data_IF_235214223852
#
_entry.id   IF_235214223852
#
_cell.length_a   1.000
_cell.length_b   1.000
_cell.length_c   1.000
_cell.angle_alpha   90.00
_cell.angle_beta   90.00
_cell.angle_gamma   90.00
#
_symmetry.space_group_name_H-M   'P 1'
#
loop_
_entity.id
_entity.type
_entity.pdbx_description
1 polymer ?
#
# COMPACT_ATOMS: atom_id res chain seq x y z
N UNK A 1 -9.07 -9.73 30.00
CA UNK A 1 -9.46 -9.58 29.20
C UNK A 1 -9.23 -9.92 27.70
N UNK A 2 -9.76 -10.02 26.57
CA UNK A 2 -9.45 -10.69 25.22
C UNK A 2 -9.31 -9.37 24.46
N UNK A 3 -8.53 -9.48 24.28
CA UNK A 3 -8.07 -8.58 23.06
C UNK A 3 -7.82 -8.46 21.40
N UNK A 4 -8.47 -7.99 21.19
CA UNK A 4 -8.59 -7.85 19.23
C UNK A 4 -7.73 -6.95 19.01
N UNK A 5 -6.44 -7.28 17.76
CA UNK A 5 -5.65 -6.42 17.24
C UNK A 5 -6.33 -6.68 15.69
N UNK A 6 -6.33 -5.52 15.26
CA UNK A 6 -6.93 -5.68 13.77
C UNK A 6 -5.71 -4.49 13.49
N UNK A 7 -4.99 -4.64 11.87
CA UNK A 7 -4.58 -3.86 11.04
C UNK A 7 -5.16 -3.91 9.25
N UNK A 8 -4.77 -2.74 8.58
CA UNK A 8 -5.21 -3.46 6.99
C UNK A 8 -3.61 -3.08 6.10
N UNK A 9 -2.75 -2.93 7.38
CA UNK A 9 -1.72 -2.92 6.48
C UNK A 9 -0.87 -4.59 6.46
N UNK A 10 -0.81 -4.99 5.45
CA UNK A 10 -0.26 -6.64 5.11
C UNK A 10 0.97 -7.01 5.58
N UNK A 11 0.79 -7.32 6.77
CA UNK A 11 2.50 -8.20 7.62
C UNK A 11 2.84 -9.51 6.62
N UNK A 12 3.96 -9.71 6.45
CA UNK A 12 4.27 -10.84 6.08
C UNK A 12 4.20 -12.19 7.03
N UNK A 13 3.62 -13.24 6.61
CA UNK A 13 3.32 -14.37 6.98
C UNK A 13 4.17 -14.96 8.18
N UNK A 14 5.38 -14.60 7.71
CA UNK A 14 6.33 -15.51 8.08
C UNK A 14 6.57 -14.30 9.84
N UNK A 15 6.60 -12.96 9.44
CA UNK A 15 6.78 -12.27 10.60
C UNK A 15 5.29 -12.03 11.84
N UNK A 16 4.48 -12.52 11.25
CA UNK A 16 3.31 -12.63 12.16
C UNK A 16 3.83 -13.55 12.50
N UNK A 17 4.15 -14.99 12.21
CA UNK A 17 4.29 -16.46 12.96
C UNK A 17 5.61 -16.04 13.96
N UNK A 18 6.78 -15.62 13.75
CA UNK A 18 7.72 -14.72 14.93
C UNK A 18 7.37 -13.91 15.73
N UNK A 19 7.14 -13.00 15.39
CA UNK A 19 6.24 -11.65 16.56
C UNK A 19 5.27 -11.60 17.12
N UNK A 20 4.19 -12.36 16.34
CA UNK A 20 2.93 -12.72 17.14
C UNK A 20 2.69 -14.10 17.13
N UNK A 21 3.84 -15.27 17.82
CA UNK A 21 3.37 -16.59 17.65
C UNK A 21 2.50 -17.11 19.02
N UNK A 22 2.28 -16.13 20.33
CA UNK A 22 1.87 -16.25 21.55
C UNK A 22 0.10 -16.09 20.54
N UNK A 23 -0.16 -15.33 19.65
CA UNK A 23 -1.88 -14.84 19.29
C UNK A 23 -2.12 -15.76 18.20
N UNK A 24 -3.52 -16.09 18.37
CA UNK A 24 -4.40 -16.36 17.22
C UNK A 24 -4.01 -15.32 16.31
N UNK A 25 -3.42 -15.50 15.06
CA UNK A 25 -3.89 -14.87 13.81
C UNK A 25 -4.85 -15.17 12.73
N UNK A 26 -5.86 -14.33 12.39
CA UNK A 26 -6.96 -14.61 11.33
C UNK A 26 -6.43 -13.54 10.16
N UNK A 27 -6.25 -14.29 9.34
CA UNK A 27 -5.59 -13.45 7.81
C UNK A 27 -6.93 -13.46 7.10
N UNK A 28 -7.45 -12.50 6.41
CA UNK A 28 -8.46 -12.00 5.73
C UNK A 28 -7.63 -11.58 3.85
N UNK A 29 -7.45 -12.56 3.48
CA UNK A 29 -7.23 -12.95 1.61
C UNK A 29 -7.86 -13.44 1.13
N UNK A 30 -9.15 -12.84 0.95
CA UNK A 30 -10.05 -13.22 -0.20
C UNK A 30 -10.59 -11.57 -0.08
N UNK A 31 -10.77 -11.37 -1.48
CA UNK A 31 -11.60 -10.08 -2.17
C UNK A 31 -12.67 -10.02 -1.93
N UNK A 32 -13.54 -9.22 -1.43
CA UNK A 32 -15.10 -9.03 -2.04
C UNK A 32 -16.21 -9.74 -3.34
N UNK A 33 -16.47 -10.57 -3.68
CA UNK A 33 -16.94 -10.95 -5.04
C UNK A 33 -17.33 -9.89 -5.48
N UNK A 34 -17.33 -9.61 -6.99
CA UNK A 34 -17.68 -8.70 -8.21
C UNK A 34 -16.65 -7.69 -7.98
N UNK A 35 -15.48 -7.71 -7.66
CA UNK A 35 -14.26 -6.55 -7.69
C UNK A 35 -13.39 -7.12 -8.56
N UNK A 36 -13.03 -6.23 -9.46
CA UNK A 36 -12.37 -6.46 -11.06
C UNK A 36 -10.51 -5.83 -10.04
N UNK A 37 -9.82 -6.78 -10.50
CA UNK A 37 -8.32 -6.61 -10.05
C UNK A 37 -8.21 -5.27 -10.99
N UNK A 38 -7.29 -4.75 -9.41
CA UNK A 38 -7.06 -2.93 -10.31
C UNK A 38 -5.36 -3.33 -11.44
N UNK A 39 -5.66 -2.79 -12.90
CA UNK A 39 -4.38 -2.53 -13.37
C UNK A 39 -3.59 -1.54 -12.92
N UNK A 40 -2.40 -2.54 -12.93
CA UNK A 40 -1.47 -1.29 -12.66
C UNK A 40 0.06 -1.02 -13.43
N UNK A 41 0.01 0.28 -13.83
CA UNK A 41 1.19 0.53 -15.06
C UNK A 41 1.98 1.44 -14.40
N UNK A 42 3.72 1.42 -14.47
CA UNK A 42 4.59 2.44 -14.43
C UNK A 42 4.82 2.78 -15.50
N UNK A 43 5.12 4.23 -15.78
CA UNK A 43 5.28 5.52 -16.49
C UNK A 43 6.13 6.37 -16.02
N UNK A 44 7.52 6.73 -16.81
CA UNK A 44 8.11 7.58 -16.60
C UNK A 44 7.79 9.22 -16.71
N UNK A 45 8.37 10.08 -16.15
CA UNK A 45 7.71 11.34 -15.53
C UNK A 45 7.24 12.10 -17.10
N UNK A 46 8.74 11.52 -18.39
CA UNK A 46 8.23 12.56 -19.69
C UNK A 46 6.72 11.48 -20.46
N UNK A 47 6.38 10.86 -19.93
CA UNK A 47 5.60 10.27 -20.67
C UNK A 47 3.90 10.69 -19.71
N UNK A 48 3.90 11.89 -18.90
CA UNK A 48 2.28 12.01 -17.91
C UNK A 48 1.75 13.03 -18.85
N UNK A 49 2.33 13.49 -20.05
CA UNK A 49 1.16 14.22 -20.89
C UNK A 49 0.50 12.88 -21.89
N UNK A 50 1.06 11.99 -22.00
CA UNK A 50 0.48 10.41 -22.76
C UNK A 50 -0.77 9.98 -21.57
N UNK A 51 -0.36 9.93 -20.41
CA UNK A 51 -1.01 9.51 -19.01
C UNK A 51 -2.64 10.43 -19.06
N UNK A 52 -2.22 11.96 -18.96
CA UNK A 52 -3.18 12.79 -19.14
C UNK A 52 -4.38 12.88 -20.02
N UNK A 53 -3.56 12.30 -20.98
CA UNK A 53 -4.74 12.65 -22.64
C UNK A 53 -5.56 11.00 -22.62
N UNK A 54 -5.07 10.20 -21.86
CA UNK A 54 -5.69 8.99 -21.46
C UNK A 54 -6.72 9.40 -20.51
N UNK A 55 -6.54 10.03 -19.41
CA UNK A 55 -7.35 10.41 -18.04
C UNK A 55 -8.50 11.52 -18.81
N UNK A 56 -8.23 12.05 -19.99
CA UNK A 56 -10.02 12.81 -20.68
C UNK A 56 -10.64 11.84 -21.25
N UNK A 57 -9.97 10.83 -21.87
CA UNK A 57 -11.51 9.72 -22.08
C UNK A 57 -11.73 9.09 -21.00
N UNK A 58 -10.84 9.08 -20.08
CA UNK A 58 -11.53 8.27 -18.90
C UNK A 58 -12.44 9.39 -18.26
N UNK A 59 -12.15 10.71 -18.12
CA UNK A 59 -13.39 11.66 -17.76
C UNK A 59 -14.36 11.66 -18.44
N UNK A 60 -14.59 11.62 -19.72
CA UNK A 60 -15.83 11.44 -20.32
C UNK A 60 -16.56 10.25 -20.31
N UNK A 61 -15.90 8.95 -19.46
CA UNK A 61 -16.80 8.33 -19.03
C UNK A 61 -17.71 7.74 -17.31
N UNK A 62 -17.26 9.63 -16.81
CA UNK A 62 -18.31 9.67 -16.10
C UNK A 62 -17.40 9.23 -15.02
N UNK A 63 -15.77 8.92 -15.06
CA UNK A 63 -14.64 8.79 -14.15
C UNK A 63 -13.85 9.80 -13.17
N UNK A 64 -13.55 9.43 -12.25
CA UNK A 64 -12.65 10.67 -11.07
C UNK A 64 -11.24 9.56 -10.73
N UNK A 65 -10.77 10.60 -10.46
CA UNK A 65 -9.36 10.28 -10.56
C UNK A 65 -8.68 11.12 -9.38
N UNK A 66 -7.69 10.67 -8.60
CA UNK A 66 -6.94 10.85 -7.35
C UNK A 66 -5.16 11.29 -8.15
N UNK A 67 -5.21 12.38 -8.06
CA UNK A 67 -3.70 12.41 -8.23
C UNK A 67 -2.61 12.63 -6.85
N UNK A 68 -2.05 11.60 -6.46
CA UNK A 68 -1.03 11.65 -5.10
C UNK A 68 0.26 12.47 -5.57
N UNK A 69 0.69 13.54 -4.56
CA UNK A 69 1.55 14.39 -4.76
C UNK A 69 2.40 13.95 -3.15
N UNK A 70 3.70 13.34 -3.94
CA UNK A 70 4.50 12.92 -2.48
C UNK A 70 4.75 13.84 -1.60
N UNK A 71 4.91 13.53 0.00
CA UNK A 71 5.58 14.19 1.16
C UNK A 71 6.97 13.54 1.10
N UNK A 72 8.00 14.37 0.90
CA UNK A 72 9.48 14.82 1.17
C UNK A 72 9.22 15.04 2.22
N UNK A 73 9.92 14.50 3.45
CA UNK A 73 10.36 14.52 4.98
C UNK A 73 11.26 15.69 5.40
N UNK A 74 12.00 16.51 4.53
CA UNK A 74 12.81 17.18 4.70
C UNK A 74 11.88 18.55 4.49
N UNK A 75 10.93 19.23 4.15
CA UNK A 75 10.15 20.59 4.11
C UNK A 75 8.90 20.36 3.90
N UNK A 76 7.97 20.22 4.57
CA UNK A 76 6.27 20.48 4.86
C UNK A 76 6.05 21.93 3.65
N UNK A 77 6.87 22.69 3.57
CA UNK A 77 6.71 23.78 2.71
C UNK A 77 6.51 23.22 1.03
N UNK A 78 7.97 22.91 0.96
CA UNK A 78 8.16 22.26 -0.57
C UNK A 78 7.38 21.06 -1.17
N UNK A 79 6.90 20.37 0.10
CA UNK A 79 5.66 19.35 -0.68
C UNK A 79 4.33 20.16 -0.54
N UNK A 80 4.04 20.83 0.03
CA UNK A 80 3.13 22.11 -0.43
C UNK A 80 2.78 22.55 -1.82
N UNK A 81 3.95 23.23 -2.04
CA UNK A 81 4.69 23.70 -3.42
C UNK A 81 4.58 23.21 -4.60
N UNK A 82 5.18 22.15 -4.43
CA UNK A 82 4.73 20.69 -5.37
C UNK A 82 3.28 20.63 -5.76
N UNK A 83 2.64 19.74 -4.67
CA UNK A 83 0.82 19.72 -5.11
C UNK A 83 0.53 20.84 -5.27
N UNK A 84 0.77 22.12 -5.34
CA UNK A 84 -0.05 23.42 -5.57
C UNK A 84 0.56 23.93 -7.27
N UNK A 85 2.08 23.13 -7.70
CA UNK A 85 2.20 23.40 -8.91
C UNK A 85 1.70 22.22 -9.54
N UNK A 86 1.44 20.85 -9.06
CA UNK A 86 1.04 20.29 -9.78
C UNK A 86 -0.58 20.27 -9.86
N UNK A 87 -0.97 21.11 -9.05
CA UNK A 87 -2.90 21.27 -9.51
C UNK A 87 -3.06 22.34 -10.33
N UNK A 88 -2.17 23.50 -10.57
CA UNK A 88 -2.39 24.17 -11.10
C UNK A 88 -1.95 23.82 -13.02
N UNK A 89 -1.02 22.74 -13.35
CA UNK A 89 -0.77 22.02 -13.97
C UNK A 89 -1.69 21.29 -14.71
N UNK A 90 -2.31 20.69 -13.89
CA UNK A 90 -3.50 19.53 -14.25
C UNK A 90 -4.93 20.77 -14.51
N UNK A 91 -5.05 21.24 -13.83
CA UNK A 91 -5.83 22.87 -14.13
C UNK A 91 -6.06 23.65 -15.49
N UNK A 92 -4.81 23.73 -15.66
CA UNK A 92 -4.41 24.47 -17.05
C UNK A 92 -4.71 23.36 -18.08
N UNK A 93 -4.14 22.19 -17.99
CA UNK A 93 -4.54 20.58 -18.93
C UNK A 93 -6.02 20.51 -19.35
N UNK A 94 -6.79 20.37 -18.21
CA UNK A 94 -8.13 20.27 -18.29
C UNK A 94 -9.28 21.06 -18.57
N UNK A 95 -8.68 22.39 -18.31
CA UNK A 95 -9.50 23.49 -18.14
C UNK A 95 -10.79 23.23 -17.80
N UNK A 96 -11.50 23.43 -19.49
CA UNK A 96 -12.96 23.46 -18.50
C UNK A 96 -13.50 21.80 -18.98
N UNK A 97 -13.09 21.01 -19.03
CA UNK A 97 -13.19 19.85 -19.45
C UNK A 97 -13.23 19.18 -17.69
N UNK A 98 -12.84 19.41 -16.58
CA UNK A 98 -12.64 18.93 -15.45
C UNK A 98 -12.53 20.31 -14.14
N UNK A 99 -12.92 19.62 -12.98
CA UNK A 99 -12.39 20.62 -11.65
C UNK A 99 -11.35 19.81 -10.95
N UNK A 100 -10.50 20.55 -11.15
CA UNK A 100 -9.74 20.35 -9.90
C UNK A 100 -9.48 20.52 -9.03
N UNK A 101 -9.16 19.61 -7.66
CA UNK A 101 -9.42 20.01 -6.27
C UNK A 101 -8.43 19.75 -5.70
N UNK A 102 -7.62 20.16 -4.74
CA UNK A 102 -6.33 20.30 -4.22
C UNK A 102 -6.91 20.24 -2.29
N UNK A 103 -5.93 18.78 -1.63
CA UNK A 103 -5.96 18.92 -0.14
C UNK A 103 -4.70 18.51 0.11
N UNK A 104 -4.93 19.29 1.00
CA UNK A 104 -3.27 19.25 1.51
C UNK A 104 -3.34 19.14 3.26
N UNK A 105 -2.37 18.71 4.30
CA UNK A 105 -2.35 18.83 5.69
C UNK A 105 -2.32 20.28 6.37
N UNK A 106 -1.91 21.03 5.65
CA UNK A 106 -2.31 22.50 6.43
C UNK A 106 -3.73 23.01 6.49
N UNK A 107 -4.45 22.37 5.45
CA UNK A 107 -6.22 22.26 5.47
C UNK A 107 -6.39 22.44 7.35
N UNK A 108 -7.68 22.38 7.58
CA UNK A 108 -9.00 22.61 8.72
C UNK A 108 -9.20 21.17 8.02
N UNK A 109 -9.95 20.97 9.44
CA UNK A 109 -10.81 19.06 8.77
C UNK A 109 -11.81 19.52 8.72
N UNK A 110 -12.35 20.95 8.62
CA UNK A 110 -14.00 21.09 7.91
C UNK A 110 -13.64 21.22 6.46
N UNK A 111 -12.59 21.96 5.88
CA UNK A 111 -12.17 22.30 4.71
C UNK A 111 -11.97 21.08 3.70
N UNK A 112 -11.12 20.13 4.69
CA UNK A 112 -10.54 18.82 4.11
C UNK A 112 -12.06 18.16 3.86
N UNK A 113 -12.95 17.70 4.67
CA UNK A 113 -14.28 17.24 4.56
C UNK A 113 -14.55 17.83 3.71
N UNK A 114 -15.26 18.89 3.17
CA UNK A 114 -15.91 19.84 2.64
C UNK A 114 -15.26 19.23 1.27
N UNK A 115 -14.07 19.43 0.59
CA UNK A 115 -13.36 19.13 -0.84
C UNK A 115 -13.68 17.79 -0.68
N UNK A 116 -13.59 16.80 0.36
CA UNK A 116 -13.42 15.60 0.05
C UNK A 116 -15.48 14.92 -0.41
N UNK A 117 -16.13 15.80 -0.12
CA UNK A 117 -17.77 15.67 -0.20
C UNK A 117 -18.22 16.44 -1.80
N UNK A 118 -17.27 17.26 -1.46
CA UNK A 118 -17.38 17.91 -3.55
C UNK A 118 -17.06 16.88 -4.28
N UNK A 119 -16.25 16.49 -3.67
CA UNK A 119 -15.16 15.49 -4.98
C UNK A 119 -16.60 14.05 -4.86
N UNK A 120 -16.77 13.32 -3.85
CA UNK A 120 -17.66 12.14 -3.72
C UNK A 120 -19.10 12.63 -4.23
N UNK A 121 -19.86 13.89 -4.46
CA UNK A 121 -20.65 14.13 -4.84
C UNK A 121 -20.54 14.81 -6.43
N UNK A 122 -19.18 14.51 -7.14
CA UNK A 122 -19.18 14.81 -8.53
C UNK A 122 -18.71 16.41 -8.82
N UNK A 123 -18.57 17.12 -7.95
CA UNK A 123 -18.56 18.65 -7.83
C UNK A 123 -16.74 18.60 -8.11
N UNK A 124 -16.00 18.10 -8.21
CA UNK A 124 -14.73 18.10 -8.74
C UNK A 124 -14.62 16.64 -9.30
N UNK A 125 -14.03 16.23 -10.34
CA UNK A 125 -13.66 15.49 -11.19
C UNK A 125 -11.89 14.50 -10.65
N UNK A 126 -11.28 15.63 -10.64
CA UNK A 126 -9.81 15.04 -10.06
C UNK A 126 -9.72 15.82 -8.71
N UNK A 127 -9.03 14.97 -7.85
CA UNK A 127 -8.67 15.49 -6.17
C UNK A 127 -7.07 15.45 -6.43
N UNK A 128 -6.13 16.07 -6.03
CA UNK A 128 -4.89 16.06 -6.34
C UNK A 128 -4.79 16.31 -4.27
N UNK A 129 -3.86 15.23 -3.84
CA UNK A 129 -3.91 14.87 -2.46
C UNK A 129 -2.40 14.91 -1.83
N UNK A 130 -2.03 15.72 -1.15
CA UNK A 130 -0.06 15.49 -0.54
C UNK A 130 -0.10 14.17 0.15
N UNK A 131 -1.35 13.62 1.01
CA UNK A 131 -1.43 12.66 1.94
C UNK A 131 -2.07 11.67 1.83
N UNK A 132 -2.35 10.57 2.42
CA UNK A 132 -3.26 9.94 2.85
C UNK A 132 -4.73 10.36 2.80
N UNK A 133 -5.29 9.73 1.65
CA UNK A 133 -6.63 9.91 1.41
C UNK A 133 -7.29 8.59 3.04
N UNK A 134 -7.75 9.46 3.72
CA UNK A 134 -8.11 9.52 4.86
C UNK A 134 -8.77 8.16 5.00
N UNK A 135 -8.60 6.84 6.15
CA UNK A 135 -9.12 5.97 5.93
C UNK A 135 -11.15 6.34 6.23
N UNK A 136 -11.93 5.59 5.35
CA UNK A 136 -13.32 5.34 5.75
C UNK A 136 -14.10 6.46 4.16
N UNK A 137 -13.56 7.15 3.59
CA UNK A 137 -14.19 7.47 2.06
C UNK A 137 -14.40 7.10 1.44
N UNK A 138 -15.53 6.48 0.74
CA UNK A 138 -15.64 5.28 -0.23
C UNK A 138 -16.18 6.18 -1.27
N UNK A 139 -15.57 6.54 -2.51
CA UNK A 139 -15.56 6.93 -3.92
C UNK A 139 -15.78 6.19 -5.03
N UNK A 140 -16.90 5.15 -4.83
CA UNK A 140 -16.53 4.25 -5.60
C UNK A 140 -16.29 4.53 -7.19
N UNK A 141 -17.37 5.54 -7.61
CA UNK A 141 -16.69 6.36 -8.88
C UNK A 141 -15.57 6.86 -9.31
N UNK A 142 -14.38 6.81 -8.16
CA UNK A 142 -12.99 7.39 -8.50
C UNK A 142 -12.07 5.84 -8.82
N UNK A 143 -11.89 5.61 -10.16
CA UNK A 143 -11.27 4.36 -10.66
C UNK A 143 -9.92 4.40 -11.34
N UNK A 144 -9.55 5.86 -11.03
CA UNK A 144 -7.94 6.05 -11.38
C UNK A 144 -7.41 6.56 -10.26
N UNK A 145 -5.98 6.16 -9.98
CA UNK A 145 -5.13 6.55 -8.95
C UNK A 145 -3.70 6.73 -9.89
N UNK A 146 -3.15 8.30 -9.91
CA UNK A 146 -2.19 8.41 -10.22
C UNK A 146 -1.30 8.93 -9.16
N UNK A 147 0.17 8.21 -8.80
CA UNK A 147 1.26 8.47 -7.78
C UNK A 147 2.40 9.49 -8.15
N UNK A 148 2.54 10.19 -8.23
CA UNK A 148 3.82 10.91 -8.74
C UNK A 148 4.84 10.56 -7.38
N UNK A 149 5.95 10.49 -8.45
CA UNK A 149 7.11 10.35 -7.59
C UNK A 149 7.05 8.63 -7.06
N UNK A 150 6.51 7.68 -7.31
CA UNK A 150 5.89 6.76 -6.89
C UNK A 150 6.91 5.96 -5.74
N UNK A 151 8.46 5.65 -6.73
CA UNK A 151 9.98 5.21 -6.12
C UNK A 151 10.08 5.87 -4.50
N UNK A 152 9.56 7.24 -4.46
CA UNK A 152 9.34 7.75 -2.89
C UNK A 152 8.54 6.81 -1.73
N UNK A 153 7.86 6.01 -2.04
CA UNK A 153 6.74 4.91 -1.35
C UNK A 153 7.28 3.96 -1.51
N UNK A 154 6.95 3.68 0.20
CA UNK A 154 7.32 2.14 0.36
C UNK A 154 6.30 1.08 -0.40
N UNK A 155 6.69 -0.21 -0.48
CA UNK A 155 5.32 -1.20 -1.12
C UNK A 155 3.94 -1.21 -0.13
N UNK A 156 4.37 -0.86 1.39
CA UNK A 156 2.85 -0.78 1.80
C UNK A 156 2.40 0.45 1.83
N UNK A 157 2.58 1.48 1.53
CA UNK A 157 2.12 2.60 0.90
C UNK A 157 1.72 2.78 0.39
N UNK A 158 2.30 2.45 -1.36
CA UNK A 158 1.70 1.99 -2.79
C UNK A 158 0.20 1.11 -2.47
N UNK A 159 0.32 -0.03 -1.83
CA UNK A 159 -0.67 -0.95 -2.16
C UNK A 159 -1.77 -0.51 -1.28
N UNK A 160 -1.37 0.95 0.13
CA UNK A 160 -2.72 1.39 0.70
C UNK A 160 -3.21 2.08 -0.65
N UNK A 161 -2.62 2.85 -0.94
CA UNK A 161 -3.28 4.26 -1.98
C UNK A 161 -3.79 3.87 -2.99
N UNK A 162 -3.21 1.86 -3.85
CA UNK A 162 -3.87 1.57 -4.77
C UNK A 162 -5.22 0.89 -4.44
N UNK A 163 -5.59 0.99 -3.32
CA UNK A 163 -6.57 -0.02 -2.37
C UNK A 163 -7.37 1.11 -2.66
N UNK A 164 -7.54 2.59 -2.31
CA UNK A 164 -8.77 3.80 -2.52
C UNK A 164 -9.24 3.54 -4.08
N UNK A 165 -8.89 3.19 -5.06
CA UNK A 165 -9.51 2.45 -6.21
C UNK A 165 -9.92 1.61 -6.25
N UNK A 166 -10.82 0.74 -7.23
CA UNK A 166 -11.36 -0.83 -7.33
C UNK A 166 -12.33 -1.15 -6.28
N UNK A 167 -13.11 -0.04 -6.06
CA UNK A 167 -14.35 -0.27 -4.88
C UNK A 167 -15.72 -0.69 -5.59
N UNK A 168 -15.83 -0.10 -6.42
CA UNK A 168 -16.98 -0.39 -7.58
C UNK A 168 -16.76 -1.60 -8.30
N UNK A 169 -17.57 -1.60 -9.27
CA UNK A 169 -18.00 -2.84 -10.47
C UNK A 169 -16.89 -2.61 -11.60
N UNK A 170 -16.68 -1.07 -11.65
CA UNK A 170 -16.11 -0.38 -12.84
C UNK A 170 -14.56 -1.18 -12.86
N UNK A 171 -13.81 -1.08 -14.13
CA UNK A 171 -12.33 -1.10 -13.86
C UNK A 171 -11.30 -0.10 -13.52
N UNK A 172 -10.62 -0.32 -12.40
CA UNK A 172 -9.97 0.51 -11.83
C UNK A 172 -8.05 0.56 -12.25
N UNK A 173 -7.48 1.49 -12.20
CA UNK A 173 -6.03 1.82 -12.86
C UNK A 173 -5.48 2.58 -11.86
N UNK A 174 -4.42 2.20 -11.83
CA UNK A 174 -3.26 2.40 -10.64
C UNK A 174 -2.14 3.19 -11.30
N UNK A 175 -1.48 4.34 -11.83
CA UNK A 175 -0.62 4.54 -12.55
C UNK A 175 0.41 4.65 -11.72
N UNK A 176 1.67 4.36 -11.88
CA UNK A 176 3.09 4.38 -10.57
C UNK A 176 3.93 5.89 -11.67
N UNK A 177 3.95 6.84 -11.51
CA UNK A 177 5.03 8.07 -12.09
C UNK A 177 6.39 7.95 -11.50
N UNK A 178 7.15 7.71 -12.24
CA UNK A 178 8.81 7.94 -10.92
C UNK A 178 9.90 7.24 -12.21
N UNK A 179 10.71 7.64 -11.87
CA UNK A 179 12.36 7.56 -12.96
C UNK A 179 13.22 6.79 -11.85
N UNK A 180 12.87 5.73 -10.96
CA UNK A 180 13.53 6.04 -10.00
C UNK A 180 15.27 5.42 -10.65
N UNK A 181 15.78 5.67 -9.28
CA UNK A 181 17.42 5.74 -9.55
C UNK A 181 18.54 4.75 -9.30
N UNK A 182 17.76 3.88 -8.82
CA UNK A 182 18.51 2.37 -8.23
C UNK A 182 17.81 1.51 -8.33
N UNK A 183 17.98 0.22 -8.30
CA UNK A 183 17.52 -1.18 -8.80
C UNK A 183 16.56 -1.21 -8.01
N UNK A 184 16.58 -0.96 -6.45
CA UNK A 184 15.94 -0.93 -5.80
C UNK A 184 13.98 -0.41 -5.55
N UNK A 185 14.33 0.72 -6.18
CA UNK A 185 13.13 1.54 -6.53
C UNK A 185 12.58 1.00 -7.95
N UNK A 186 13.28 0.52 -8.93
CA UNK A 186 13.15 -0.30 -9.86
C UNK A 186 12.18 -1.71 -9.51
N UNK A 187 12.67 -2.35 -8.70
CA UNK A 187 12.20 -3.64 -8.44
C UNK A 187 10.38 -3.51 -7.58
N UNK A 188 10.28 -2.04 -7.09
CA UNK A 188 8.98 -1.64 -6.09
C UNK A 188 8.33 -1.58 -7.49
N UNK A 189 8.39 -0.93 -8.24
CA UNK A 189 7.58 -0.54 -9.58
C UNK A 189 7.28 -1.49 -10.17
N UNK A 190 8.23 -2.68 -10.42
CA UNK A 190 8.30 -3.58 -11.21
C UNK A 190 7.28 -4.86 -10.29
N UNK A 191 7.39 -5.01 -8.89
CA UNK A 191 6.36 -5.68 -7.67
C UNK A 191 4.80 -5.53 -7.99
N UNK A 192 4.71 -3.61 -7.73
CA UNK A 192 3.77 -3.37 -7.82
C UNK A 192 2.60 -3.81 -9.31
N UNK A 193 3.57 -3.86 -10.40
CA UNK A 193 2.51 -3.91 -11.45
C UNK A 193 2.31 -5.30 -11.89
N UNK A 194 3.49 -6.08 -11.20
CA UNK A 194 2.85 -7.92 -11.16
C UNK A 194 2.49 -8.48 -10.18
N UNK A 195 2.33 -7.91 -9.15
CA UNK A 195 0.71 -8.17 -8.31
C UNK A 195 -0.40 -7.37 -7.43
N UNK A 196 -1.44 -7.86 -7.36
CA UNK A 196 -2.40 -7.21 -6.34
C UNK A 196 -2.40 -7.58 -4.94
N UNK A 197 -1.91 -9.00 -4.88
CA UNK A 197 -1.82 -9.38 -2.96
C UNK A 197 -0.90 -8.59 -2.44
N UNK A 198 -1.63 -8.09 -1.52
CA UNK A 198 -0.60 -7.40 -0.28
C UNK A 198 0.52 -8.08 0.47
N UNK A 199 0.47 -9.11 0.56
CA UNK A 199 0.90 -10.29 1.33
C UNK A 199 2.20 -10.79 0.46
N UNK A 200 1.76 -10.79 -0.64
CA UNK A 200 3.30 -10.96 -1.59
C UNK A 200 3.63 -9.70 -1.56
N UNK A 201 3.41 -8.63 -1.57
CA UNK A 201 4.28 -7.79 -1.74
C UNK A 201 4.86 -7.21 -0.42
N UNK A 202 4.35 -7.62 0.73
CA UNK A 202 5.02 -7.28 1.87
C UNK A 202 5.82 -8.01 2.22
N UNK A 203 6.10 -9.30 1.45
CA UNK A 203 7.04 -10.51 1.33
C UNK A 203 8.29 -9.23 0.55
N UNK A 204 7.69 -9.01 -0.67
CA UNK A 204 8.88 -8.37 -1.16
C UNK A 204 9.84 -6.94 -1.15
N UNK A 205 9.03 -6.46 -0.16
CA UNK A 205 9.50 -5.54 0.82
C UNK A 205 10.38 -5.72 2.03
N UNK A 206 9.96 -6.89 2.83
CA UNK A 206 10.71 -7.87 3.40
C UNK A 206 12.31 -8.35 2.44
N UNK A 207 12.51 -9.01 1.87
CA UNK A 207 13.39 -9.23 0.92
C UNK A 207 14.14 -7.99 0.08
N UNK A 208 13.85 -7.06 0.23
CA UNK A 208 14.64 -5.91 -0.29
C UNK A 208 15.08 -5.02 0.92
N UNK A 209 14.72 -4.95 2.09
CA UNK A 209 15.04 -4.26 3.12
C UNK A 209 16.33 -5.82 4.09
N UNK A 210 16.41 -7.05 3.61
CA UNK A 210 16.49 -7.25 4.32
C UNK A 210 16.38 -7.99 5.87
N UNK A 211 16.05 -9.35 6.03
CA UNK A 211 15.75 -9.75 7.77
C UNK A 211 16.08 -9.13 8.73
N UNK A 212 17.02 -8.10 8.91
CA UNK A 212 17.61 -7.37 9.64
C UNK A 212 17.67 -6.08 10.29
N UNK A 213 17.20 -5.62 9.31
CA UNK A 213 16.58 -4.29 9.35
C UNK A 213 15.32 -4.37 9.90
N UNK A 214 14.39 -5.19 9.66
CA UNK A 214 12.75 -5.37 10.10
C UNK A 214 12.99 -5.94 11.45
N UNK A 215 13.81 -6.39 11.82
CA UNK A 215 13.24 -6.69 13.11
C UNK A 215 14.68 -5.33 14.38
N UNK A 216 15.43 -5.03 13.67
CA UNK A 216 16.01 -3.94 14.54
C UNK A 216 17.31 -4.86 15.25
N UNK A 217 18.13 -5.52 14.74
CA UNK A 217 18.61 -6.74 14.60
C UNK A 217 19.87 -5.99 16.06
N UNK A 218 19.92 -4.98 15.88
CA UNK A 218 20.87 -4.43 17.47
C UNK A 218 20.23 -4.66 18.76
N UNK A 219 19.30 -4.68 18.71
CA UNK A 219 18.17 -4.47 20.26
C UNK A 219 17.02 -5.18 20.71
N UNK A 220 16.67 -5.86 19.56
CA UNK A 220 15.57 -6.84 19.76
C UNK A 220 15.84 -8.44 20.34
N UNK A 221 16.74 -8.78 20.40
CA UNK A 221 17.27 -10.37 20.91
C UNK A 221 16.98 -11.54 20.00
N UNK A 222 16.56 -11.25 19.14
CA UNK A 222 15.76 -12.58 17.94
C UNK A 222 16.91 -12.99 17.51
N UNK A 223 17.03 -13.98 17.69
CA UNK A 223 18.39 -14.67 17.57
C UNK A 223 18.40 -15.14 15.99
N UNK A 224 19.81 -14.57 15.19
CA UNK A 224 19.71 -14.95 13.80
C UNK A 224 19.92 -16.59 13.48
N UNK A 225 19.45 -17.06 12.63
CA UNK A 225 19.68 -18.67 12.19
C UNK A 225 20.57 -18.82 11.33
N UNK A 226 21.75 -19.13 11.87
CA UNK A 226 22.80 -19.67 11.04
C UNK A 226 22.38 -20.60 9.76
N UNK A 227 21.12 -20.92 9.64
CA UNK A 227 20.98 -21.73 8.70
C UNK A 227 19.82 -21.28 7.58
N UNK A 228 18.90 -21.32 8.09
CA UNK A 228 17.45 -20.81 7.56
C UNK A 228 17.17 -19.28 7.58
N UNK A 229 16.43 -19.00 6.37
CA UNK A 229 15.47 -17.77 6.11
C UNK A 229 14.63 -17.95 6.34
N UNK A 230 13.78 -16.93 7.23
CA UNK A 230 12.47 -17.08 7.73
C UNK A 230 11.34 -16.65 6.75
N UNK A 231 12.31 -15.99 5.88
CA UNK A 231 11.45 -15.73 4.03
C UNK A 231 10.89 -17.07 3.53
N UNK A 232 12.08 -17.71 2.78
CA UNK A 232 12.57 -18.78 2.14
C UNK A 232 11.49 -20.26 2.73
N UNK A 233 12.04 -20.11 3.83
CA UNK A 233 11.72 -21.47 4.70
C UNK A 233 10.50 -20.92 5.47
N UNK A 234 9.45 -20.54 5.09
CA UNK A 234 8.34 -20.22 5.60
C UNK A 234 7.57 -21.63 5.73
N UNK A 235 7.40 -22.77 4.67
CA UNK A 235 6.56 -24.06 5.11
C UNK A 235 7.25 -24.86 6.27
N UNK A 236 8.58 -24.84 6.00
CA UNK A 236 9.16 -25.21 7.20
C UNK A 236 8.67 -25.02 9.07
N UNK A 237 8.84 -23.10 9.08
CA UNK A 237 8.79 -22.90 10.17
C UNK A 237 7.12 -22.85 10.69
N UNK A 238 5.95 -22.61 9.37
CA UNK A 238 4.80 -23.33 9.87
C UNK A 238 4.93 -24.88 10.29
N UNK A 239 5.27 -25.60 9.67
CA UNK A 239 5.66 -27.02 10.49
C UNK A 239 6.03 -26.98 11.90
N UNK A 240 6.95 -26.66 11.77
CA UNK A 240 8.11 -26.79 13.12
C UNK A 240 7.15 -25.90 14.18
N UNK A 241 5.87 -24.89 14.14
CA UNK A 241 5.21 -24.44 15.05
C UNK A 241 4.31 -25.03 15.18
N UNK A 242 3.62 -26.21 14.45
CA UNK A 242 2.95 -27.33 14.45
C UNK A 242 3.06 -28.32 15.43
N UNK A 243 4.26 -28.55 14.74
CA UNK A 243 4.62 -29.86 16.02
C UNK A 243 5.29 -29.58 16.94
N UNK A 244 5.53 -28.23 17.16
CA UNK A 244 6.09 -27.82 18.79
C UNK A 244 4.61 -27.45 19.60
N UNK A 245 3.96 -26.83 18.53
CA UNK A 245 2.13 -27.08 19.47
C UNK A 245 1.81 -28.09 19.73
N UNK A 246 1.90 -29.21 19.15
CA UNK A 246 1.33 -30.67 19.69
C UNK A 246 2.29 -31.10 20.52
N UNK A 247 3.72 -30.92 20.35
CA UNK A 247 4.16 -31.65 21.92
C UNK A 247 3.85 -30.76 22.93
N UNK A 248 3.76 -29.09 23.01
CA UNK A 248 3.48 -28.58 24.46
C UNK A 248 2.18 -29.08 24.87
N UNK A 249 0.95 -29.71 24.05
CA UNK A 249 -0.53 -29.61 24.47
C UNK A 249 -0.59 -31.12 24.84
N UNK A 250 0.90 -32.16 24.82
CA UNK A 250 1.09 -33.37 26.09
C UNK A 250 0.99 -32.71 27.13
N UNK A 251 0.64 -33.17 28.35
CA UNK A 251 0.74 -32.78 29.77
C UNK A 251 2.32 -33.29 30.11
N UNK A 252 2.41 -34.46 29.63
CA UNK A 252 3.94 -35.47 29.81
C UNK A 252 5.14 -35.10 28.80
N UNK A 253 5.05 -33.94 28.17
CA UNK A 253 5.67 -33.95 27.21
C UNK A 253 7.37 -34.22 27.54
N UNK A 254 7.59 -33.46 28.71
CA UNK A 254 8.88 -32.81 29.26
C UNK A 254 9.47 -34.84 29.85
N UNK A 255 8.54 -35.66 30.30
CA UNK A 255 8.79 -36.94 30.45
C UNK A 255 9.52 -38.04 29.10
N UNK A 256 8.43 -37.70 28.09
CA UNK A 256 8.64 -38.51 27.00
C UNK A 256 10.06 -38.38 26.27
N UNK A 257 10.92 -40.00 26.44
CA UNK A 257 12.15 -40.00 25.66
C UNK A 257 12.29 -39.08 24.55
N UNK A 258 11.57 -39.48 23.72
CA UNK A 258 11.49 -39.04 22.22
C UNK A 258 11.76 -37.55 21.98
N UNK A 259 10.74 -36.59 22.86
CA UNK A 259 11.57 -34.72 23.39
C UNK A 259 12.87 -34.39 24.18
N UNK A 260 13.17 -35.55 24.58
CA UNK A 260 14.28 -34.81 25.56
C UNK A 260 15.71 -34.89 24.51
N UNK A 261 16.43 -33.99 24.00
CA UNK A 261 17.75 -33.89 23.35
C UNK A 261 18.69 -33.44 24.46
#
# INVERSE_FOLDING_TARGET
PDVLMMTATPIPRTLAITAFGEMDVSIIDQMPAGRKPIITRWVKHEQLDTVLTWIKGELEKDAQVYFISPLIEESEALDLKNAVALHQELTDFFGDSATVALMHGRMKNDEKDQIMQDFKDKKSQILVSTTVIEVGVNVPNATVMVIMDADRFGLSQLHQLRGRVGRGDKQSYCVLVANPKNDTGKKRMQAMCETTDGFVLAEEDLKMRGSGEIFGTRQSGIPEFQVADIVEDYNILEEARRVASQIVSDPNWRENPDWQV
#
